data_IF_305892442396
#
_entry.id   IF_305892442396
#
_cell.length_a   1.000
_cell.length_b   1.000
_cell.length_c   1.000
_cell.angle_alpha   90.00
_cell.angle_beta   90.00
_cell.angle_gamma   90.00
#
_symmetry.space_group_name_H-M   'P 1'
#
loop_
_entity.id
_entity.type
_entity.pdbx_description
1 polymer ?
#
# COMPACT_ATOMS: atom_id res chain seq x y z
N UNK A 1 -15.59 18.43 0.62
CA UNK A 1 -14.42 18.61 -0.02
C UNK A 1 -13.65 18.99 0.74
N UNK A 2 -13.27 20.23 0.97
CA UNK A 2 -12.18 20.90 1.06
C UNK A 2 -11.53 20.30 2.42
N UNK A 3 -12.61 20.03 3.38
CA UNK A 3 -11.75 19.26 4.57
C UNK A 3 -11.14 17.80 4.45
N UNK A 4 -11.33 17.40 3.79
CA UNK A 4 -10.54 16.21 2.97
C UNK A 4 -9.48 16.84 2.38
N UNK A 5 -8.91 17.08 1.34
CA UNK A 5 -8.07 18.47 1.03
C UNK A 5 -6.96 18.87 1.79
N UNK A 6 -7.49 19.60 2.93
CA UNK A 6 -7.07 20.30 3.76
C UNK A 6 -6.06 19.31 4.70
N UNK A 7 -6.85 18.07 4.90
CA UNK A 7 -6.36 17.16 5.99
C UNK A 7 -5.54 16.28 5.05
N UNK A 8 -5.50 16.16 3.60
CA UNK A 8 -4.59 15.55 2.90
C UNK A 8 -2.94 16.13 2.54
N UNK A 9 -3.00 17.28 2.72
CA UNK A 9 -2.37 18.29 2.34
C UNK A 9 -0.92 17.91 2.92
N UNK A 10 -1.00 17.31 4.43
CA UNK A 10 0.61 17.32 5.60
C UNK A 10 0.81 16.28 5.43
N UNK A 11 -0.07 15.04 5.40
CA UNK A 11 0.36 14.09 4.42
C UNK A 11 1.35 13.49 3.66
N UNK A 12 0.71 14.17 2.50
CA UNK A 12 1.36 14.04 1.21
C UNK A 12 2.23 15.43 0.95
N UNK A 13 2.59 15.83 1.62
CA UNK A 13 3.74 16.92 1.70
C UNK A 13 5.05 15.99 2.60
N UNK A 14 4.35 15.24 3.80
CA UNK A 14 5.01 14.36 4.04
C UNK A 14 5.71 13.18 3.34
N UNK A 15 4.58 12.57 2.52
CA UNK A 15 5.10 11.81 1.79
C UNK A 15 6.01 11.83 0.52
N UNK A 16 6.04 13.30 0.01
CA UNK A 16 6.99 13.91 -0.75
C UNK A 16 8.55 13.91 0.30
N UNK A 17 8.72 14.56 1.02
CA UNK A 17 9.76 14.25 2.52
C UNK A 17 10.91 13.02 2.07
N UNK A 18 9.63 12.41 2.57
CA UNK A 18 9.97 11.18 2.99
C UNK A 18 10.86 10.21 1.52
N UNK A 19 9.76 10.75 0.26
CA UNK A 19 10.65 10.05 -0.91
C UNK A 19 11.57 10.82 -1.07
N UNK A 20 11.73 12.12 -1.02
CA UNK A 20 13.62 12.99 -0.94
C UNK A 20 14.84 12.65 -0.30
N UNK A 21 14.30 11.49 0.72
CA UNK A 21 15.18 10.88 2.13
C UNK A 21 15.03 9.64 1.53
N UNK A 22 14.23 9.16 0.21
CA UNK A 22 14.62 7.79 0.29
C UNK A 22 14.21 7.18 1.31
N UNK A 23 13.48 7.40 2.38
CA UNK A 23 12.53 6.65 3.23
C UNK A 23 10.84 5.88 2.15
N UNK A 24 11.06 4.81 1.21
CA UNK A 24 10.58 4.42 0.47
C UNK A 24 9.34 3.70 0.76
N UNK A 25 9.16 2.66 2.30
CA UNK A 25 8.70 1.95 2.89
C UNK A 25 7.32 3.52 3.47
N UNK A 26 8.00 4.22 4.27
CA UNK A 26 7.19 5.46 4.63
C UNK A 26 6.53 6.12 4.02
N UNK A 27 7.28 6.69 2.80
CA UNK A 27 6.78 7.52 1.61
C UNK A 27 5.51 6.30 0.98
N UNK A 28 5.48 5.71 0.67
CA UNK A 28 4.32 4.68 0.31
C UNK A 28 3.37 4.99 0.96
N UNK A 29 3.61 4.29 2.39
CA UNK A 29 2.38 4.53 3.12
C UNK A 29 1.75 6.24 3.37
N UNK A 30 2.45 6.89 3.33
CA UNK A 30 1.76 8.50 3.22
C UNK A 30 1.27 9.02 2.25
N UNK A 31 2.12 8.70 0.63
CA UNK A 31 1.13 8.44 -0.51
C UNK A 31 -0.32 7.73 -0.34
N UNK A 32 -0.48 6.59 -0.27
CA UNK A 32 -1.63 5.55 -0.16
C UNK A 32 -2.54 6.56 0.89
N UNK A 33 -2.13 6.94 2.13
CA UNK A 33 -3.42 7.47 3.03
C UNK A 33 -3.53 9.05 2.66
N UNK A 34 -2.37 9.81 2.10
CA UNK A 34 -3.11 11.62 1.36
C UNK A 34 -4.05 10.79 0.37
N UNK A 35 -4.03 9.87 -1.00
CA UNK A 35 -4.62 9.62 -1.83
C UNK A 35 -5.71 9.03 -1.45
N UNK A 36 -6.28 8.49 -0.18
CA UNK A 36 -7.73 8.13 0.17
C UNK A 36 -8.30 9.09 0.45
N UNK A 37 -7.47 10.09 1.29
CA UNK A 37 -8.07 11.11 1.61
C UNK A 37 -8.61 12.14 0.44
N UNK A 38 -7.85 12.21 -0.67
CA UNK A 38 -8.42 12.63 -1.88
C UNK A 38 -9.68 12.31 -2.44
N UNK A 39 -9.52 10.48 -2.74
CA UNK A 39 -10.39 10.20 -2.96
C UNK A 39 -11.52 10.03 -2.36
N UNK A 40 -11.52 10.36 -1.02
CA UNK A 40 -12.84 10.93 -0.26
C UNK A 40 -13.53 12.30 -0.75
N UNK A 41 -12.81 13.13 -1.46
CA UNK A 41 -12.90 14.63 -1.60
C UNK A 41 -13.33 14.73 -2.64
N UNK A 42 -13.16 13.64 -3.99
CA UNK A 42 -14.10 13.16 -5.42
C UNK A 42 -15.43 12.44 -4.95
N UNK A 43 -15.50 11.97 -3.62
CA UNK A 43 -17.16 11.81 -3.24
C UNK A 43 -18.55 12.45 -2.94
N UNK A 44 -17.62 13.61 -2.81
CA UNK A 44 -18.25 14.98 -2.42
C UNK A 44 -19.20 15.41 -3.91
N UNK A 45 -20.91 15.28 -3.66
CA UNK A 45 -21.47 15.73 -4.73
C UNK A 45 -21.71 17.33 -5.12
N UNK A 46 -21.55 18.30 -4.02
CA UNK A 46 -21.29 19.68 -4.30
C UNK A 46 -20.19 20.08 -4.99
N UNK A 47 -19.27 19.42 -6.18
CA UNK A 47 -18.10 19.87 -6.69
C UNK A 47 -18.28 19.94 -8.10
N UNK A 48 -17.95 21.01 -8.42
CA UNK A 48 -17.95 21.42 -9.72
C UNK A 48 -17.00 20.58 -10.82
N UNK A 49 -17.14 20.11 -11.82
CA UNK A 49 -16.40 18.83 -12.72
C UNK A 49 -14.90 19.27 -12.82
N UNK A 50 -14.70 20.35 -13.57
CA UNK A 50 -13.25 21.29 -13.21
C UNK A 50 -12.52 20.85 -11.84
N UNK A 51 -13.39 20.78 -10.77
CA UNK A 51 -12.24 20.77 -9.47
C UNK A 51 -12.19 19.28 -9.44
N UNK A 52 -13.01 18.45 -9.65
CA UNK A 52 -12.87 17.10 -9.84
C UNK A 52 -11.91 17.15 -10.83
N UNK A 53 -11.40 17.19 -12.08
CA UNK A 53 -10.56 17.00 -12.80
C UNK A 53 -9.21 17.04 -12.41
N UNK A 54 -8.95 18.33 -11.76
CA UNK A 54 -7.61 18.86 -11.02
C UNK A 54 -7.19 18.08 -9.85
N UNK A 55 -8.52 17.75 -9.06
CA UNK A 55 -8.28 16.44 -8.33
C UNK A 55 -7.77 15.15 -8.72
N UNK A 56 -8.31 14.39 -9.87
CA UNK A 56 -7.77 13.52 -10.52
C UNK A 56 -6.64 13.21 -10.95
N UNK A 57 -6.30 14.63 -11.68
CA UNK A 57 -4.65 14.49 -12.38
C UNK A 57 -3.88 14.84 -10.75
N UNK A 58 -4.14 15.32 -9.87
CA UNK A 58 -3.12 14.84 -8.75
C UNK A 58 -2.98 13.87 -8.26
N UNK A 59 -4.15 13.04 -7.82
CA UNK A 59 -4.25 11.53 -7.68
C UNK A 59 -3.59 10.87 -8.19
N UNK A 60 -3.50 11.04 -9.79
CA UNK A 60 -3.03 10.32 -10.80
C UNK A 60 -1.53 10.35 -10.41
N UNK A 61 -1.04 11.81 -10.28
CA UNK A 61 0.58 11.79 -10.33
C UNK A 61 1.37 11.22 -9.00
N UNK A 62 0.39 11.26 -7.83
CA UNK A 62 0.73 10.91 -5.98
C UNK A 62 0.72 9.07 -6.58
N UNK A 63 -0.30 8.71 -6.90
CA UNK A 63 -0.50 7.25 -7.49
C UNK A 63 0.84 6.99 -8.06
N UNK A 64 1.41 7.02 -9.21
CA UNK A 64 1.92 7.04 -10.74
C UNK A 64 3.66 6.52 -9.54
N UNK A 65 3.55 8.11 -8.46
CA UNK A 65 4.57 7.93 -8.02
C UNK A 65 5.12 6.93 -6.76
N UNK A 66 4.06 6.47 -6.04
CA UNK A 66 3.73 5.22 -5.13
C UNK A 66 3.78 3.83 -5.84
N UNK A 67 3.24 4.12 -6.66
CA UNK A 67 3.64 2.60 -7.84
C UNK A 67 5.34 2.46 -8.56
N UNK A 68 6.12 3.68 -8.67
CA UNK A 68 7.11 3.58 -8.80
C UNK A 68 8.13 3.49 -7.46
N UNK A 69 7.53 3.51 -6.39
CA UNK A 69 8.61 3.70 -5.33
C UNK A 69 8.42 1.78 -4.76
N UNK A 70 6.99 1.36 -4.69
CA UNK A 70 6.94 0.00 -4.73
C UNK A 70 7.42 -1.06 -5.37
N UNK A 71 7.93 -0.65 -6.67
CA UNK A 71 8.19 -1.62 -7.86
C UNK A 71 9.76 -1.47 -7.48
N UNK A 72 10.79 -0.25 -6.78
CA UNK A 72 11.88 -0.09 -6.35
C UNK A 72 12.54 -0.82 -5.30
N UNK A 73 11.14 -1.17 -4.50
CA UNK A 73 11.35 -2.42 -2.77
C UNK A 73 11.45 -3.77 -3.51
N UNK A 74 12.60 -4.09 -2.88
CA UNK A 74 13.22 -5.25 -3.26
C UNK A 74 11.18 -5.81 -2.31
N UNK A 75 10.90 -7.30 -3.15
CA UNK A 75 10.27 -7.99 -1.72
C UNK A 75 10.75 -8.23 -0.73
N UNK A 76 10.48 -8.14 0.42
CA UNK A 76 10.77 -8.92 1.38
C UNK A 76 10.71 -9.87 1.25
N UNK A 77 11.86 -10.59 0.64
CA UNK A 77 11.67 -12.07 0.29
C UNK A 77 11.50 -12.63 2.34
N UNK A 78 10.79 -12.76 3.00
CA UNK A 78 11.08 -13.32 4.24
C UNK A 78 11.07 -14.61 3.80
N UNK A 79 12.52 -15.26 4.63
CA UNK A 79 13.08 -16.55 4.06
C UNK A 79 12.16 -17.43 5.01
N UNK A 80 11.36 -18.23 4.37
CA UNK A 80 10.83 -19.58 4.88
C UNK A 80 11.63 -20.32 5.05
N UNK A 81 12.48 -20.73 6.67
CA UNK A 81 13.30 -21.80 6.59
C UNK A 81 12.45 -22.67 6.47
N UNK A 82 12.83 -23.69 5.58
CA UNK A 82 12.17 -25.05 4.65
C UNK A 82 11.91 -25.94 5.90
N UNK A 83 10.91 -26.14 6.55
CA UNK A 83 10.16 -26.87 7.58
C UNK A 83 10.56 -28.36 7.10
N UNK A 84 11.92 -28.59 7.32
CA UNK A 84 11.85 -30.02 7.41
C UNK A 84 11.08 -30.81 7.86
N UNK A 85 9.85 -31.35 7.00
CA UNK A 85 8.88 -32.27 7.88
C UNK A 85 9.39 -33.39 8.16
N UNK A 86 10.14 -33.87 9.18
CA UNK A 86 10.59 -35.29 8.61
C UNK A 86 9.59 -36.17 9.18
N UNK A 87 9.62 -37.45 8.28
CA UNK A 87 8.15 -38.36 8.09
C UNK A 87 8.50 -39.06 9.67
N UNK A 88 7.37 -38.53 10.25
CA UNK A 88 7.60 -39.12 11.42
C UNK A 88 6.06 -39.92 11.50
N UNK A 89 7.07 -41.64 11.86
CA UNK A 89 6.49 -42.48 11.39
C UNK A 89 5.28 -43.35 11.76
N UNK A 90 4.95 -42.45 12.74
CA UNK A 90 3.42 -42.25 13.51
C UNK A 90 2.25 -42.37 12.73
N UNK A 91 2.10 -42.16 11.41
CA UNK A 91 1.05 -42.38 10.25
C UNK A 91 1.44 -43.49 9.61
N UNK A 92 2.93 -44.20 9.23
CA UNK A 92 3.11 -45.73 8.76
C UNK A 92 2.37 -46.52 9.96
N UNK A 93 2.56 -46.27 11.27
CA UNK A 93 1.80 -47.42 12.36
C UNK A 93 0.58 -47.33 12.48
N UNK A 94 -0.24 -46.20 12.19
CA UNK A 94 -1.62 -46.32 11.68
C UNK A 94 -1.98 -46.80 10.70
N UNK A 95 -1.33 -46.59 9.77
CA UNK A 95 -1.72 -47.78 8.48
C UNK A 95 -1.41 -49.57 8.56
N UNK A 96 -0.10 -49.20 9.57
CA UNK A 96 -0.33 -50.89 10.00
C UNK A 96 -1.47 -51.84 10.54
N UNK A 97 -2.11 -50.82 11.63
CA UNK A 97 -3.50 -51.53 12.18
C UNK A 97 -4.69 -51.48 11.14
N UNK A 98 -4.97 -51.31 9.93
CA UNK A 98 -6.26 -51.00 9.12
C UNK A 98 -5.90 -52.50 8.51
N UNK A 99 -4.73 -53.21 8.54
CA UNK A 99 -4.15 -54.62 7.29
C UNK A 99 -4.73 -55.61 8.03
#
# INVERSE_FOLDING_TARGET
MQSFIDKSKPILQKAVALDRDNKKDEAVENYTEGITLLLGALSCDDTVESAREVLRERISKYLTRAEILKGQMKPEILLVQQIHIMHNDVWLNFLKCIS
#
